data_IF_763331292064
#
_entry.id   IF_763331292064
#
_cell.length_a   1.000
_cell.length_b   1.000
_cell.length_c   1.000
_cell.angle_alpha   90.00
_cell.angle_beta   90.00
_cell.angle_gamma   90.00
#
_symmetry.space_group_name_H-M   'P 1'
#
loop_
_entity.id
_entity.type
_entity.pdbx_description
1 polymer ?
#
# COMPACT_ATOMS: atom_id res chain seq x y z
N UNK A 1 -46.74 63.31 -33.60
CA UNK A 1 -47.42 61.77 -33.93
C UNK A 1 -45.76 61.88 -35.28
N UNK A 2 -44.46 60.98 -35.15
CA UNK A 2 -43.61 60.72 -35.92
C UNK A 2 -42.96 61.56 -36.94
N UNK A 3 -41.58 62.15 -36.56
CA UNK A 3 -40.43 61.09 -36.68
C UNK A 3 -39.27 61.08 -37.38
N UNK A 4 -37.90 61.26 -36.76
CA UNK A 4 -36.89 60.74 -37.59
C UNK A 4 -35.69 60.68 -37.05
N UNK A 5 -35.13 59.44 -38.35
CA UNK A 5 -33.93 58.98 -38.16
C UNK A 5 -32.68 59.59 -37.57
N UNK A 6 -31.61 58.94 -36.98
CA UNK A 6 -30.76 58.63 -37.68
C UNK A 6 -29.43 58.36 -36.47
N UNK A 7 -28.86 56.91 -36.75
CA UNK A 7 -28.00 56.12 -36.94
C UNK A 7 -27.14 56.48 -35.47
N UNK A 8 -26.18 55.02 -35.24
CA UNK A 8 -24.99 54.66 -35.17
C UNK A 8 -24.58 54.59 -33.37
N UNK A 9 -24.55 53.64 -32.02
CA UNK A 9 -23.20 53.05 -32.81
C UNK A 9 -23.40 51.88 -31.82
N UNK A 10 -22.67 50.62 -32.57
CA UNK A 10 -22.49 49.32 -31.81
C UNK A 10 -21.20 48.79 -31.30
N UNK A 11 -21.14 49.80 -30.00
CA UNK A 11 -20.11 49.24 -29.77
C UNK A 11 -20.29 48.31 -29.07
N UNK A 12 -19.39 47.38 -29.59
CA UNK A 12 -19.04 46.13 -28.87
C UNK A 12 -18.28 46.66 -27.76
N UNK A 13 -18.99 46.64 -26.29
CA UNK A 13 -18.33 46.27 -25.44
C UNK A 13 -18.05 44.85 -25.16
N UNK A 14 -17.01 43.90 -25.72
CA UNK A 14 -16.46 43.08 -25.44
C UNK A 14 -15.83 42.80 -24.10
N UNK A 15 -16.47 43.52 -22.91
CA UNK A 15 -15.52 43.05 -21.68
C UNK A 15 -15.77 41.41 -21.36
N UNK A 16 -14.89 40.77 -22.28
CA UNK A 16 -13.88 39.59 -22.25
C UNK A 16 -14.72 39.28 -21.02
N UNK A 17 -15.89 38.25 -20.80
CA UNK A 17 -16.07 36.74 -20.16
C UNK A 17 -14.57 36.27 -20.10
N UNK A 18 -13.35 36.43 -18.76
CA UNK A 18 -12.30 35.72 -19.06
C UNK A 18 -13.10 34.94 -18.39
N UNK A 19 -13.37 33.69 -19.18
CA UNK A 19 -13.26 32.04 -19.11
C UNK A 19 -12.01 31.79 -18.24
N UNK A 20 -11.64 31.73 -17.28
CA UNK A 20 -10.43 31.34 -16.22
C UNK A 20 -10.96 29.68 -16.31
N UNK A 21 -10.20 29.26 -17.45
CA UNK A 21 -9.93 27.66 -17.59
C UNK A 21 -9.81 27.77 -16.03
N UNK A 22 -9.99 27.08 -14.97
CA UNK A 22 -9.31 27.09 -13.86
C UNK A 22 -9.33 25.25 -14.22
N UNK A 23 -8.00 25.12 -14.61
CA UNK A 23 -7.81 23.20 -14.97
C UNK A 23 -7.80 22.83 -13.33
N UNK A 24 -9.11 22.51 -13.46
CA UNK A 24 -9.41 21.10 -12.18
C UNK A 24 -8.70 20.02 -12.40
N UNK A 25 -7.51 20.01 -12.42
CA UNK A 25 -6.71 18.71 -12.55
C UNK A 25 -6.21 18.57 -11.30
N UNK A 26 -7.17 17.52 -11.11
CA UNK A 26 -6.64 17.19 -9.30
C UNK A 26 -4.91 16.03 -9.54
N UNK A 27 -4.48 16.74 -9.37
CA UNK A 27 -3.27 16.09 -9.02
C UNK A 27 -3.06 15.09 -7.82
N UNK A 28 -3.14 13.79 -8.02
CA UNK A 28 -3.00 12.74 -7.37
C UNK A 28 -1.48 12.58 -6.36
N UNK A 29 -0.89 12.74 -5.54
CA UNK A 29 0.54 12.13 -4.90
C UNK A 29 0.54 11.28 -5.67
N UNK A 30 1.60 10.49 -6.60
CA UNK A 30 2.45 9.83 -6.53
C UNK A 30 2.49 9.15 -5.23
N UNK A 31 2.38 7.90 -5.44
CA UNK A 31 2.61 6.60 -3.86
C UNK A 31 4.10 6.47 -4.42
N UNK A 32 4.82 6.08 -3.29
CA UNK A 32 6.13 5.75 -3.41
C UNK A 32 6.24 4.09 -3.62
N UNK A 33 6.68 3.84 -4.94
CA UNK A 33 7.05 2.90 -5.32
C UNK A 33 7.93 1.70 -4.11
N UNK A 34 7.11 0.78 -3.59
CA UNK A 34 8.20 -0.42 -2.38
C UNK A 34 8.73 -1.12 -3.52
N UNK A 35 9.87 -1.50 -3.03
CA UNK A 35 10.46 -2.34 -3.76
C UNK A 35 10.88 -3.84 -2.64
N UNK A 36 10.70 -4.92 -2.93
CA UNK A 36 10.70 -5.86 -1.71
C UNK A 36 12.57 -6.63 -1.55
N UNK A 37 12.71 -6.41 -0.59
CA UNK A 37 14.36 -6.57 -0.06
C UNK A 37 14.37 -7.95 -0.38
N UNK A 38 13.55 -8.45 -0.99
CA UNK A 38 14.04 -10.40 -1.05
C UNK A 38 14.32 -10.74 -2.45
N UNK A 39 13.21 -10.35 -2.89
CA UNK A 39 12.87 -10.55 -4.97
C UNK A 39 13.68 -9.50 -5.43
N UNK A 40 13.67 -7.83 -5.11
CA UNK A 40 13.82 -7.11 -6.06
C UNK A 40 12.48 -6.60 -6.76
N UNK A 41 11.41 -6.83 -7.22
CA UNK A 41 10.59 -6.57 -7.42
C UNK A 41 9.45 -5.53 -6.57
N UNK A 42 8.25 -4.55 -7.73
CA UNK A 42 7.84 -3.75 -6.74
C UNK A 42 6.68 -4.36 -6.31
N UNK A 43 6.38 -3.72 -5.01
CA UNK A 43 5.56 -4.75 -4.29
C UNK A 43 4.10 -3.50 -4.72
N UNK A 44 3.27 -4.27 -5.28
CA UNK A 44 2.16 -3.66 -5.66
C UNK A 44 1.20 -3.30 -4.27
N UNK A 45 0.90 -4.49 -3.72
CA UNK A 45 0.37 -4.17 -2.05
C UNK A 45 0.71 -3.76 -0.98
N UNK A 46 1.21 -2.80 -0.88
CA UNK A 46 1.38 -2.04 0.19
C UNK A 46 0.80 -2.68 1.73
N UNK A 47 -0.13 -2.66 1.73
CA UNK A 47 -0.91 -2.62 3.07
C UNK A 47 -0.39 -4.30 3.68
N UNK A 48 0.02 -5.44 2.60
CA UNK A 48 0.43 -6.85 3.14
C UNK A 48 2.12 -6.55 2.99
N UNK A 49 2.34 -6.14 3.01
CA UNK A 49 4.25 -5.96 2.91
C UNK A 49 5.04 -6.04 4.63
N UNK A 50 5.66 -6.50 4.80
CA UNK A 50 6.17 -6.53 6.13
C UNK A 50 7.80 -5.98 5.90
N UNK A 51 8.49 -5.63 7.52
CA UNK A 51 9.40 -5.19 7.49
C UNK A 51 10.36 -5.90 7.71
N UNK A 52 11.37 -5.96 6.72
CA UNK A 52 12.27 -7.05 7.24
C UNK A 52 13.20 -6.87 8.58
N UNK A 53 13.57 -7.60 9.48
CA UNK A 53 14.07 -7.60 11.31
C UNK A 53 15.23 -6.55 10.96
N UNK A 54 15.99 -6.91 10.29
CA UNK A 54 17.54 -6.49 10.13
C UNK A 54 17.34 -4.75 9.58
N UNK A 55 16.86 -4.74 8.42
CA UNK A 55 16.94 -3.80 7.70
C UNK A 55 15.96 -2.58 7.86
N UNK A 56 15.11 -3.11 8.42
CA UNK A 56 13.27 -2.53 7.81
C UNK A 56 12.67 -2.26 6.94
N UNK A 57 13.51 -3.09 5.09
CA UNK A 57 12.96 -2.65 4.60
C UNK A 57 11.71 -3.31 3.85
N UNK A 58 10.83 -3.15 2.93
CA UNK A 58 10.06 -3.19 3.13
C UNK A 58 10.40 -5.06 1.92
N UNK A 59 9.03 -5.74 2.64
CA UNK A 59 9.75 -6.71 1.55
C UNK A 59 7.81 -8.01 1.33
N UNK A 60 7.82 -8.78 0.25
CA UNK A 60 6.58 -9.32 0.37
C UNK A 60 6.45 -10.39 1.05
N UNK A 61 4.89 -10.42 1.70
CA UNK A 61 4.62 -11.50 2.37
C UNK A 61 5.02 -12.39 1.95
N UNK A 62 4.70 -13.13 1.14
CA UNK A 62 4.78 -14.60 0.07
C UNK A 62 6.56 -14.72 0.03
N UNK A 63 7.53 -13.69 -0.14
CA UNK A 63 8.69 -13.58 0.18
C UNK A 63 9.44 -14.21 1.63
N UNK A 64 8.99 -13.60 2.77
CA UNK A 64 9.12 -13.69 4.09
C UNK A 64 8.42 -14.91 3.83
N UNK A 65 7.48 -15.51 3.85
CA UNK A 65 6.98 -16.84 3.86
C UNK A 65 8.12 -17.95 3.55
N UNK A 66 8.51 -17.77 2.20
CA UNK A 66 9.30 -18.55 1.49
C UNK A 66 10.77 -18.60 2.05
N UNK A 67 11.06 -17.63 2.81
CA UNK A 67 12.34 -17.25 3.21
C UNK A 67 12.39 -18.17 4.42
N UNK A 68 11.26 -17.91 5.42
CA UNK A 68 11.01 -18.62 6.65
C UNK A 68 11.01 -20.19 6.50
N UNK A 69 10.72 -20.75 5.08
CA UNK A 69 10.53 -22.10 5.14
C UNK A 69 11.28 -22.25 5.04
N UNK A 70 12.65 -21.64 4.30
CA UNK A 70 13.91 -22.19 3.99
C UNK A 70 14.83 -21.93 4.97
N UNK A 71 14.58 -21.60 5.97
CA UNK A 71 14.93 -21.14 7.15
C UNK A 71 15.09 -22.25 8.46
N UNK A 72 13.80 -22.54 8.41
CA UNK A 72 13.49 -23.61 9.30
C UNK A 72 13.03 -24.83 8.86
N UNK A 73 13.32 -25.60 10.02
CA UNK A 73 12.96 -27.21 9.73
C UNK A 73 11.71 -27.65 10.18
N UNK A 74 11.27 -27.99 9.13
CA UNK A 74 9.81 -28.49 9.30
C UNK A 74 10.02 -29.90 9.53
N UNK A 75 9.17 -30.36 10.22
CA UNK A 75 9.02 -31.82 10.24
C UNK A 75 7.91 -32.02 9.85
N UNK A 76 7.40 -33.56 9.21
CA UNK A 76 6.30 -33.83 8.22
C UNK A 76 4.77 -33.39 9.05
N UNK A 77 4.22 -33.24 8.49
CA UNK A 77 2.78 -32.58 8.88
C UNK A 77 3.02 -30.78 9.59
N UNK A 78 4.21 -30.12 9.69
CA UNK A 78 4.23 -29.14 9.79
C UNK A 78 4.51 -27.90 8.85
N UNK A 79 3.55 -26.93 9.44
CA UNK A 79 3.41 -25.61 8.21
C UNK A 79 4.04 -24.13 9.00
N UNK A 80 4.50 -23.35 8.14
CA UNK A 80 4.52 -22.29 8.48
C UNK A 80 3.36 -21.17 8.54
N UNK A 81 2.75 -20.47 9.23
CA UNK A 81 1.60 -19.70 9.43
C UNK A 81 2.10 -18.36 10.05
N UNK A 82 1.12 -17.83 9.72
CA UNK A 82 1.47 -15.90 10.08
C UNK A 82 0.03 -15.88 11.73
N UNK A 83 0.53 -15.75 12.16
CA UNK A 83 -0.37 -15.33 13.73
C UNK A 83 -0.62 -13.96 14.17
N UNK A 84 -0.18 -12.85 13.21
CA UNK A 84 -0.75 -11.64 13.07
C UNK A 84 0.26 -10.66 13.50
N UNK A 85 0.12 -9.76 13.67
CA UNK A 85 1.05 -8.36 14.20
C UNK A 85 2.55 -8.41 13.59
N UNK A 86 2.93 -9.12 12.75
CA UNK A 86 4.33 -9.16 12.46
C UNK A 86 4.99 -10.57 12.71
N UNK A 87 3.88 -11.60 13.61
CA UNK A 87 4.31 -12.85 13.95
C UNK A 87 4.41 -13.89 12.89
N UNK A 88 5.12 -14.86 12.98
CA UNK A 88 4.79 -15.99 12.67
C UNK A 88 5.05 -17.73 13.36
N UNK A 89 4.87 -18.37 13.12
CA UNK A 89 4.91 -20.00 13.56
C UNK A 89 4.86 -20.97 12.48
N UNK A 90 5.56 -21.89 13.41
CA UNK A 90 5.25 -23.59 12.91
C UNK A 90 4.20 -23.77 13.35
N UNK A 91 2.83 -23.89 13.07
CA UNK A 91 1.95 -24.97 13.76
C UNK A 91 2.01 -26.75 12.92
N UNK A 92 1.26 -27.26 13.70
CA UNK A 92 1.24 -28.86 13.46
C UNK A 92 -0.31 -28.83 13.39
N UNK A 93 -1.03 -28.94 12.08
CA UNK A 93 -2.80 -29.50 12.48
C UNK A 93 -3.15 -30.53 12.77
N UNK A 94 -4.19 -30.62 13.40
CA UNK A 94 -4.81 -32.20 14.37
C UNK A 94 -5.29 -32.59 12.93
N UNK A 95 -5.18 -34.12 13.04
CA UNK A 95 -5.41 -34.91 12.33
C UNK A 95 -7.13 -35.22 12.43
N UNK A 96 -7.80 -34.93 13.51
CA UNK A 96 -8.47 -35.65 14.38
C UNK A 96 -9.67 -34.39 14.83
N UNK A 97 -9.02 -32.96 14.43
CA UNK A 97 -10.04 -31.87 14.65
C UNK A 97 -9.41 -30.83 13.19
N UNK A 98 -9.87 -30.67 12.27
CA UNK A 98 -9.62 -29.69 10.96
C UNK A 98 -9.50 -28.44 11.64
N UNK A 99 -10.29 -27.92 12.65
CA UNK A 99 -10.05 -26.30 12.65
C UNK A 99 -8.81 -26.11 14.37
N UNK A 100 -8.46 -27.58 14.84
CA UNK A 100 -7.50 -27.75 15.75
C UNK A 100 -5.89 -27.30 15.02
N UNK A 101 -4.88 -26.83 15.91
CA UNK A 101 -3.55 -26.35 15.55
C UNK A 101 -2.74 -26.67 16.50
N UNK A 102 -2.05 -27.32 16.68
CA UNK A 102 -1.03 -26.89 17.73
C UNK A 102 0.64 -25.79 17.62
N UNK A 103 0.99 -24.72 18.01
CA UNK A 103 1.83 -23.54 17.89
C UNK A 103 3.01 -24.27 18.35
N UNK A 104 3.54 -24.78 17.90
CA UNK A 104 5.40 -25.57 17.96
C UNK A 104 6.63 -24.45 18.48
N UNK A 105 6.18 -23.50 17.58
CA UNK A 105 7.22 -21.75 17.58
C UNK A 105 6.76 -21.13 17.16
N UNK A 106 7.07 -19.97 18.02
CA UNK A 106 6.71 -18.74 17.34
C UNK A 106 8.47 -18.33 16.81
N UNK A 107 7.51 -17.19 15.68
CA UNK A 107 8.60 -16.32 15.19
C UNK A 107 8.00 -15.27 15.57
N UNK A 108 8.97 -14.31 16.06
CA UNK A 108 8.89 -12.89 16.16
C UNK A 108 9.62 -12.15 14.72
N UNK A 109 8.81 -11.86 13.82
CA UNK A 109 9.34 -11.79 12.28
C UNK A 109 9.55 -9.75 12.40
N UNK A 110 8.60 -9.22 12.31
CA UNK A 110 8.71 -7.74 11.92
C UNK A 110 9.15 -7.32 14.00
N UNK A 111 10.25 -6.38 13.78
CA UNK A 111 10.26 -5.57 15.10
C UNK A 111 9.63 -4.37 14.73
N UNK A 112 8.52 -3.96 15.33
CA UNK A 112 7.82 -2.48 15.12
C UNK A 112 8.36 -1.57 15.44
N UNK A 113 9.52 -1.23 16.23
CA UNK A 113 10.55 -0.59 16.60
C UNK A 113 11.18 0.11 15.67
N UNK A 114 11.63 -1.13 14.63
CA UNK A 114 12.50 -1.07 13.49
C UNK A 114 11.63 -0.68 11.85
N UNK A 115 10.85 -0.08 12.44
CA UNK A 115 9.78 -0.51 10.94
C UNK A 115 10.17 1.19 10.02
N UNK A 116 10.75 0.74 9.01
CA UNK A 116 11.48 2.22 8.48
C UNK A 116 10.45 2.73 7.74
N UNK A 117 10.74 3.92 7.22
CA UNK A 117 10.12 5.57 7.11
C UNK A 117 9.26 5.53 5.97
N UNK A 118 9.14 4.56 5.03
CA UNK A 118 7.48 4.08 4.03
C UNK A 118 6.77 3.53 4.67
N UNK A 119 6.55 3.17 5.54
CA UNK A 119 5.40 2.51 6.26
C UNK A 119 4.83 3.52 6.83
N UNK A 120 5.53 4.50 7.61
CA UNK A 120 4.75 6.49 7.62
C UNK A 120 4.52 7.26 6.44
N UNK A 121 4.91 7.23 5.57
CA UNK A 121 4.66 7.40 4.11
C UNK A 121 3.44 6.90 3.53
N UNK A 122 3.22 5.45 3.79
CA UNK A 122 1.98 4.72 3.45
C UNK A 122 0.39 4.86 4.15
N UNK A 123 0.95 5.50 5.55
CA UNK A 123 -0.03 5.98 6.50
C UNK A 123 -0.96 7.33 6.40
N UNK A 124 -0.41 8.09 5.60
CA UNK A 124 -1.11 9.59 4.88
C UNK A 124 -2.31 9.03 4.16
N UNK A 125 -3.14 9.00 4.60
CA UNK A 125 -4.43 9.26 4.29
C UNK A 125 -5.10 7.81 4.03
N UNK A 126 -5.72 7.59 5.31
CA UNK A 126 -6.99 6.55 4.60
C UNK A 126 -8.46 7.89 5.49
#
# INVERSE_FOLDING_TARGET
MNGDRDKRNFKRDSRRRQHVNRDNTIVFPEKPELVCALCGEVIKEAASTLAMPETGEPAHFDCVMKKLGERETLEEGDSIAYLGGGNFGIIRKNSQNPAGFEIKKKIDFENKEKIGDWRRKLSYKL
#
